data_IF_977791130182
#
_entry.id   IF_977791130182
#
_cell.length_a   1.000
_cell.length_b   1.000
_cell.length_c   1.000
_cell.angle_alpha   90.00
_cell.angle_beta   90.00
_cell.angle_gamma   90.00
#
_symmetry.space_group_name_H-M   'P 1'
#
loop_
_entity.id
_entity.type
_entity.pdbx_description
1 polymer ?
#
# COMPACT_ATOMS: atom_id res chain seq x y z
N UNK A 1 -1.81 -11.88 17.08
CA UNK A 1 -1.05 -12.60 16.32
C UNK A 1 -0.74 -11.91 15.03
N UNK A 2 -0.09 -11.54 14.62
CA UNK A 2 0.59 -10.97 13.06
C UNK A 2 0.59 -11.72 11.69
N UNK A 3 -0.88 -11.62 11.13
CA UNK A 3 -1.24 -12.06 10.13
C UNK A 3 -0.48 -11.49 9.38
N UNK A 4 0.83 -12.96 8.43
CA UNK A 4 1.62 -12.79 8.39
C UNK A 4 1.12 -12.92 6.20
N UNK A 5 0.69 -12.40 5.99
CA UNK A 5 -0.48 -12.81 4.51
C UNK A 5 0.27 -11.74 3.89
N UNK A 6 0.92 -12.35 2.65
CA UNK A 6 0.97 -11.98 1.40
C UNK A 6 0.37 -10.83 1.00
N UNK A 7 0.14 -9.68 0.60
CA UNK A 7 -0.82 -8.90 -0.01
C UNK A 7 -0.48 -8.21 -1.32
N UNK A 8 -1.39 -8.34 -2.47
CA UNK A 8 -0.93 -8.06 -3.59
C UNK A 8 -1.45 -6.49 -3.99
N UNK A 9 -0.78 -5.82 -4.45
CA UNK A 9 -1.54 -4.35 -4.85
C UNK A 9 -2.59 -4.33 -4.65
N UNK A 10 -3.85 -5.53 -4.66
CA UNK A 10 -5.15 -5.31 -4.86
C UNK A 10 -6.03 -5.31 -3.55
N UNK A 11 -4.78 -6.47 -2.91
CA UNK A 11 -5.28 -6.17 -0.76
C UNK A 11 -5.14 -4.42 -0.70
N UNK A 12 -3.49 -4.46 -0.49
CA UNK A 12 -3.08 -3.17 -0.43
C UNK A 12 -3.77 -2.14 -0.47
N UNK A 13 -4.78 -1.90 -1.47
CA UNK A 13 -5.32 -0.79 -2.10
C UNK A 13 -6.55 -0.71 -1.51
N UNK A 14 -7.29 -2.06 -1.20
CA UNK A 14 -8.50 -2.01 -0.79
C UNK A 14 -8.29 -1.92 0.98
N UNK A 15 -7.02 -2.00 1.38
CA UNK A 15 -7.09 -1.98 2.79
C UNK A 15 -6.70 -0.70 3.53
N UNK A 16 -6.02 0.47 2.30
CA UNK A 16 -6.08 1.82 2.22
C UNK A 16 -7.34 2.64 2.27
N UNK A 17 -8.46 1.84 1.45
CA UNK A 17 -8.98 2.46 0.98
C UNK A 17 -8.87 3.43 -0.51
N UNK A 18 -7.82 3.21 -0.85
CA UNK A 18 -6.88 3.51 -2.26
C UNK A 18 -7.16 3.12 -3.55
N UNK A 19 -6.82 3.41 -4.85
CA UNK A 19 -7.15 2.78 -5.54
C UNK A 19 -5.80 1.65 -6.32
N UNK A 20 -6.01 0.76 -7.01
CA UNK A 20 -4.64 0.17 -7.12
C UNK A 20 -3.93 0.80 -8.21
N UNK A 21 -4.23 1.71 -8.69
CA UNK A 21 -3.61 2.51 -10.06
C UNK A 21 -2.62 3.86 -8.62
N UNK A 22 -3.01 4.17 -7.46
CA UNK A 22 -2.49 4.27 -6.40
C UNK A 22 -1.68 4.26 -5.77
N UNK A 23 -1.61 2.56 -5.85
CA UNK A 23 -0.15 2.15 -5.00
C UNK A 23 0.60 1.86 -6.16
N UNK A 24 0.62 1.22 -7.22
CA UNK A 24 1.25 1.34 -8.43
C UNK A 24 2.49 2.99 -8.52
N UNK A 25 1.60 4.17 -8.18
CA UNK A 25 2.28 5.20 -8.40
C UNK A 25 3.23 5.53 -7.45
N UNK A 26 2.71 5.22 -5.81
CA UNK A 26 3.48 5.27 -4.57
C UNK A 26 5.05 4.16 -4.63
N UNK A 27 4.39 3.31 -5.60
CA UNK A 27 6.03 2.41 -5.73
C UNK A 27 6.76 3.03 -7.13
N UNK A 28 6.12 3.45 -8.03
CA UNK A 28 6.61 3.99 -8.53
C UNK A 28 7.78 5.52 -8.56
N UNK A 29 7.30 6.09 -7.34
CA UNK A 29 7.67 7.53 -6.40
C UNK A 29 8.73 6.77 -5.45
N UNK A 30 8.56 5.99 -5.19
CA UNK A 30 9.96 5.28 -3.49
C UNK A 30 9.26 5.51 -2.33
N UNK A 31 7.46 5.96 -2.56
CA UNK A 31 7.10 6.32 -1.50
C UNK A 31 6.63 5.16 -0.77
N UNK A 32 6.01 3.79 -1.73
CA UNK A 32 5.92 2.62 -1.01
C UNK A 32 7.15 1.87 -0.38
N UNK A 33 7.02 1.10 0.58
CA UNK A 33 8.51 0.17 1.12
C UNK A 33 8.32 -0.52 -0.08
N UNK A 34 9.61 -1.20 0.11
CA UNK A 34 10.27 -2.65 -0.92
C UNK A 34 9.84 -3.72 -0.77
N UNK A 35 9.01 -4.56 -1.81
CA UNK A 35 8.54 -5.87 -1.46
C UNK A 35 9.13 -6.71 -0.77
N UNK A 36 8.44 -7.29 0.28
CA UNK A 36 9.01 -8.15 0.83
C UNK A 36 8.83 -9.66 -0.18
N UNK A 37 8.08 -10.10 -0.65
CA UNK A 37 8.24 -11.14 -1.49
C UNK A 37 8.31 -10.85 -2.93
N UNK A 38 8.60 -11.67 -4.19
CA UNK A 38 8.34 -11.56 -5.09
C UNK A 38 8.13 -13.30 -5.61
N UNK A 39 6.71 -13.39 -6.37
CA UNK A 39 6.41 -14.69 -6.71
C UNK A 39 5.92 -14.09 -7.91
N UNK A 40 5.91 -15.12 -9.34
CA UNK A 40 5.98 -15.15 -10.49
C UNK A 40 6.71 -13.83 -11.24
N UNK A 41 7.18 -13.25 -10.82
CA UNK A 41 7.54 -11.52 -11.08
C UNK A 41 6.25 -10.57 -10.69
N UNK A 42 5.68 -10.97 -9.89
CA UNK A 42 4.41 -10.09 -9.10
C UNK A 42 5.34 -10.00 -7.71
N UNK A 43 5.84 -8.36 -7.30
CA UNK A 43 5.70 -7.68 -6.06
C UNK A 43 4.04 -8.48 -4.71
N UNK A 44 4.85 -8.20 -4.02
CA UNK A 44 3.77 -9.05 -2.42
C UNK A 44 4.48 -8.02 -1.55
N UNK A 45 3.63 -7.96 -0.79
CA UNK A 45 4.11 -7.44 0.60
C UNK A 45 3.30 -7.95 1.61
N UNK A 46 4.08 -7.82 3.13
CA UNK A 46 3.56 -8.31 4.20
C UNK A 46 2.34 -7.32 5.03
N UNK A 47 0.99 -8.06 5.31
CA UNK A 47 0.45 -6.77 6.04
C UNK A 47 0.88 -5.89 6.77
N UNK A 48 1.95 -6.22 7.64
CA UNK A 48 2.50 -6.13 8.78
C UNK A 48 3.13 -4.84 8.16
N UNK A 49 4.19 -4.92 7.18
CA UNK A 49 4.70 -3.82 6.61
C UNK A 49 4.38 -2.88 5.62
N UNK A 50 3.27 -3.12 5.81
CA UNK A 50 2.16 -1.97 4.81
C UNK A 50 1.14 -1.36 6.47
N UNK A 51 0.63 -1.71 7.26
CA UNK A 51 0.13 -1.16 8.43
C UNK A 51 0.91 -0.05 9.00
N UNK A 52 2.39 -0.76 9.65
CA UNK A 52 3.15 0.23 9.90
C UNK A 52 4.29 1.13 8.79
N UNK A 53 3.99 0.72 7.64
CA UNK A 53 3.91 2.04 6.77
C UNK A 53 2.88 3.13 6.67
N UNK A 54 1.86 2.50 6.49
CA UNK A 54 0.47 3.18 6.42
C UNK A 54 0.35 4.24 8.17
N UNK A 55 0.71 3.68 9.59
CA UNK A 55 0.97 4.53 10.37
C UNK A 55 1.93 5.62 10.84
N UNK A 56 2.78 5.20 9.81
CA UNK A 56 4.19 6.63 9.72
C UNK A 56 3.93 7.67 9.00
N UNK A 57 2.49 7.46 7.95
CA UNK A 57 2.66 7.87 7.00
C UNK A 57 2.31 9.10 7.35
N UNK A 58 2.72 10.46 7.11
CA UNK A 58 2.26 12.09 7.47
C UNK A 58 0.92 12.23 6.71
N UNK A 59 0.25 11.72 5.69
CA UNK A 59 -0.47 12.08 4.69
C UNK A 59 -2.55 11.64 4.86
N UNK A 60 -2.65 10.59 5.58
CA UNK A 60 -3.90 10.55 5.85
C UNK A 60 -4.90 11.46 6.74
N UNK A 61 -4.19 12.52 7.04
CA UNK A 61 -5.60 14.12 7.22
C UNK A 61 -6.40 13.85 5.88
N UNK A 62 -7.48 12.94 5.50
CA UNK A 62 -8.44 13.49 4.84
C UNK A 62 -9.05 14.91 3.86
N UNK A 63 -7.73 14.74 2.62
CA UNK A 63 -8.24 15.68 1.67
C UNK A 63 -9.65 15.12 0.66
N UNK A 64 -10.46 15.55 1.22
CA UNK A 64 -11.97 15.85 0.24
C UNK A 64 -11.25 17.07 -0.47
N UNK A 65 -10.99 16.54 -1.95
CA UNK A 65 -11.11 18.17 -2.65
C UNK A 65 -12.54 17.65 -3.30
N UNK A 66 -13.70 18.54 -2.97
CA UNK A 66 -14.27 18.86 -3.85
C UNK A 66 -13.82 19.54 -5.26
N UNK A 67 -14.45 18.55 -6.32
CA UNK A 67 -14.16 18.88 -8.01
C UNK A 67 -15.15 19.97 -8.08
N UNK A 68 -14.79 21.54 -8.36
CA UNK A 68 -15.94 22.23 -9.57
C UNK A 68 -16.20 21.27 -10.63
#
# INVERSE_FOLDING_TARGET
MTDRRLWSYKEIAAHIGVRTDTVRSYRKHGLLPPPDHVEGGKPYWYADTIRTWVTLRPGNRSRREPRD
#
